data_IF_389635461823
#
_entry.id   IF_389635461823
#
_cell.length_a   1.000
_cell.length_b   1.000
_cell.length_c   1.000
_cell.angle_alpha   90.00
_cell.angle_beta   90.00
_cell.angle_gamma   90.00
#
_symmetry.space_group_name_H-M   'P 1'
#
loop_
_entity.id
_entity.type
_entity.pdbx_description
1 polymer ?
#
# COMPACT_ATOMS: atom_id res chain seq x y z
N UNK A 1 -17.51 -20.40 29.70
CA UNK A 1 -16.57 -20.42 28.85
C UNK A 1 -17.23 -20.81 27.14
N UNK A 2 -18.06 -20.57 26.66
CA UNK A 2 -18.28 -19.61 25.35
C UNK A 2 -18.06 -18.44 24.84
N UNK A 3 -18.19 -17.35 25.67
CA UNK A 3 -17.97 -16.08 25.20
C UNK A 3 -16.82 -16.22 25.18
N UNK A 4 -15.63 -16.26 26.12
CA UNK A 4 -14.00 -16.00 26.13
C UNK A 4 -13.53 -17.12 24.65
N UNK A 5 -14.11 -18.06 24.59
CA UNK A 5 -13.88 -18.72 23.60
C UNK A 5 -14.16 -18.10 22.38
N UNK A 6 -14.87 -17.62 22.11
CA UNK A 6 -15.49 -16.69 20.59
C UNK A 6 -14.32 -15.73 20.53
N UNK A 7 -13.82 -15.01 21.62
CA UNK A 7 -13.09 -13.83 21.48
C UNK A 7 -11.62 -14.77 21.06
N UNK A 8 -11.26 -15.84 21.65
CA UNK A 8 -10.00 -16.08 21.42
C UNK A 8 -9.80 -16.62 19.97
N UNK A 9 -10.46 -17.19 19.64
CA UNK A 9 -11.27 -17.92 18.24
C UNK A 9 -11.31 -16.70 17.03
N UNK A 10 -11.50 -15.01 17.66
CA UNK A 10 -11.41 -14.16 16.70
C UNK A 10 -10.39 -13.43 16.16
N UNK A 11 -9.05 -13.71 17.58
CA UNK A 11 -8.34 -12.92 17.72
C UNK A 11 -7.37 -14.13 16.86
N UNK A 12 -7.81 -15.60 17.11
CA UNK A 12 -7.17 -16.15 16.32
C UNK A 12 -7.21 -16.36 14.38
N UNK A 13 -8.44 -16.33 14.30
CA UNK A 13 -8.96 -15.76 13.06
C UNK A 13 -8.71 -14.81 12.19
N UNK A 14 -8.13 -13.62 12.73
CA UNK A 14 -7.48 -12.54 12.46
C UNK A 14 -5.78 -12.93 12.08
N UNK A 15 -5.23 -13.53 13.04
CA UNK A 15 -3.95 -14.28 12.94
C UNK A 15 -3.60 -15.53 11.83
N UNK A 16 -4.49 -15.89 11.49
CA UNK A 16 -4.71 -17.17 10.10
C UNK A 16 -4.68 -16.44 8.91
N UNK A 17 -5.55 -14.93 9.16
CA UNK A 17 -6.36 -14.29 7.82
C UNK A 17 -4.57 -13.25 7.56
N UNK A 18 -3.32 -12.87 8.72
CA UNK A 18 -2.38 -12.69 8.31
C UNK A 18 -1.39 -13.58 8.15
N UNK A 19 -1.36 -14.65 7.71
CA UNK A 19 -0.67 -15.75 7.32
C UNK A 19 -0.73 -16.14 5.63
N UNK A 20 -1.63 -15.31 5.10
CA UNK A 20 -2.35 -15.10 3.84
C UNK A 20 -1.39 -13.92 3.77
N UNK A 21 -0.66 -12.94 3.62
CA UNK A 21 -0.23 -12.24 3.28
C UNK A 21 1.27 -12.10 3.28
N UNK A 22 2.48 -11.60 2.65
CA UNK A 22 3.87 -12.18 2.68
C UNK A 22 4.26 -11.71 3.96
N UNK A 23 5.51 -12.19 4.72
CA UNK A 23 6.10 -13.27 3.61
C UNK A 23 5.64 -14.91 3.65
N UNK A 24 4.73 -15.23 4.50
CA UNK A 24 4.20 -16.45 4.16
C UNK A 24 3.19 -16.76 2.64
N UNK A 25 2.31 -15.83 2.45
CA UNK A 25 1.59 -15.71 1.57
C UNK A 25 0.86 -16.96 1.53
N UNK A 26 0.25 -17.34 2.23
CA UNK A 26 -0.69 -18.62 2.45
C UNK A 26 -2.17 -18.36 2.09
N UNK A 27 -2.34 -18.30 0.23
CA UNK A 27 -3.56 -18.11 0.47
C UNK A 27 -4.77 -18.35 0.83
N UNK A 28 -4.97 -19.59 0.83
CA UNK A 28 -5.80 -20.55 1.44
C UNK A 28 -6.52 -19.78 3.14
N UNK A 29 -5.44 -19.20 3.44
CA UNK A 29 -6.16 -19.05 4.86
C UNK A 29 -6.59 -18.11 5.01
N UNK A 30 -7.29 -16.92 4.63
CA UNK A 30 -7.96 -16.00 4.37
C UNK A 30 -9.61 -16.47 4.32
N UNK A 31 -9.81 -17.76 3.24
CA UNK A 31 -11.20 -18.36 3.45
C UNK A 31 -11.51 -18.96 4.69
N UNK A 32 -10.77 -19.44 5.41
CA UNK A 32 -11.00 -20.00 6.50
C UNK A 32 -11.43 -19.10 7.84
N UNK A 33 -10.04 -18.35 7.36
CA UNK A 33 -9.92 -16.97 8.84
C UNK A 33 -11.58 -16.27 8.52
N UNK A 34 -11.84 -15.39 7.30
CA UNK A 34 -13.36 -15.03 7.26
C UNK A 34 -14.38 -15.85 7.31
N UNK A 35 -14.28 -17.05 6.92
CA UNK A 35 -15.72 -17.98 7.44
C UNK A 35 -15.98 -17.90 8.76
N UNK A 36 -14.36 -18.39 9.73
CA UNK A 36 -14.76 -18.71 11.22
C UNK A 36 -15.36 -17.39 12.07
N UNK A 37 -14.50 -15.99 11.29
CA UNK A 37 -14.95 -14.79 11.91
C UNK A 37 -16.72 -14.81 11.24
N UNK A 38 -17.12 -14.85 10.06
CA UNK A 38 -18.35 -14.58 9.56
C UNK A 38 -19.86 -15.88 10.77
N UNK A 39 -19.15 -17.29 10.82
CA UNK A 39 -19.84 -18.09 11.78
C UNK A 39 -19.83 -17.20 13.10
N UNK A 40 -18.72 -16.60 13.56
CA UNK A 40 -19.04 -16.41 14.92
C UNK A 40 -19.88 -14.89 15.27
N UNK A 41 -19.70 -14.13 14.11
CA UNK A 41 -20.86 -12.89 13.91
C UNK A 41 -22.52 -13.27 13.94
N UNK A 42 -22.62 -14.48 13.56
CA UNK A 42 -23.85 -14.98 13.24
C UNK A 42 -24.36 -16.03 14.43
N UNK A 43 -23.68 -16.13 15.55
CA UNK A 43 -24.08 -16.61 16.96
C UNK A 43 -23.79 -16.10 17.81
N UNK A 44 -23.20 -14.91 17.43
CA UNK A 44 -23.50 -13.66 18.33
C UNK A 44 -24.04 -12.53 18.72
N UNK A 45 -24.64 -12.12 20.16
CA UNK A 45 -25.57 -10.81 20.33
C UNK A 45 -24.68 -9.46 19.89
N UNK A 46 -25.02 -8.55 19.34
CA UNK A 46 -24.75 -6.81 19.07
C UNK A 46 -23.37 -6.75 19.73
N UNK A 47 -23.34 -6.43 21.12
CA UNK A 47 -22.04 -6.00 21.95
C UNK A 47 -20.96 -7.20 21.24
N UNK A 48 -21.00 -8.59 21.70
CA UNK A 48 -20.22 -9.64 21.41
C UNK A 48 -19.72 -9.33 19.90
N UNK A 49 -20.39 -9.35 18.92
CA UNK A 49 -19.83 -8.85 17.74
C UNK A 49 -19.07 -7.76 17.38
N UNK A 50 -19.36 -6.66 17.80
CA UNK A 50 -18.26 -5.49 17.84
C UNK A 50 -17.01 -6.31 18.97
N UNK A 51 -17.34 -6.53 19.66
CA UNK A 51 -15.77 -7.21 20.43
C UNK A 51 -15.04 -8.30 19.33
N UNK A 52 -15.93 -9.04 18.54
CA UNK A 52 -15.34 -10.37 18.23
C UNK A 52 -14.84 -9.36 16.62
N UNK A 53 -15.12 -8.54 16.39
CA UNK A 53 -14.84 -7.67 14.92
C UNK A 53 -13.81 -7.18 15.26
N UNK A 54 -13.64 -6.50 16.55
CA UNK A 54 -12.58 -5.83 17.15
C UNK A 54 -11.42 -6.47 17.03
N UNK A 55 -11.40 -7.55 18.03
CA UNK A 55 -10.44 -8.71 18.09
C UNK A 55 -9.92 -10.17 16.80
N UNK A 56 -10.67 -10.08 15.82
CA UNK A 56 -10.61 -9.96 14.16
C UNK A 56 -9.25 -9.65 13.97
N UNK A 57 -9.68 -7.71 13.90
CA UNK A 57 -8.93 -6.71 13.03
C UNK A 57 -7.46 -6.98 13.64
N UNK A 58 -7.58 -6.78 15.29
CA UNK A 58 -6.41 -7.08 15.93
C UNK A 58 -5.38 -7.94 15.27
N UNK A 59 -5.93 -9.53 15.27
CA UNK A 59 -4.97 -10.44 15.33
C UNK A 59 -4.61 -9.95 13.60
N UNK A 60 -5.37 -9.70 12.74
CA UNK A 60 -4.94 -9.29 11.27
C UNK A 60 -3.81 -8.55 11.58
N UNK A 61 -4.40 -7.49 12.22
CA UNK A 61 -3.54 -6.02 11.52
C UNK A 61 -2.12 -6.16 12.40
N UNK A 62 -2.17 -6.49 13.80
CA UNK A 62 -0.55 -6.70 14.51
C UNK A 62 0.30 -7.25 13.93
N UNK A 63 0.23 -8.35 13.30
CA UNK A 63 1.17 -9.26 12.48
C UNK A 63 1.76 -8.45 11.43
N UNK A 64 0.39 -8.11 10.16
CA UNK A 64 0.75 -7.48 9.14
C UNK A 64 1.90 -6.11 8.98
N UNK A 65 1.22 -5.62 10.08
CA UNK A 65 1.97 -4.20 10.32
C UNK A 65 3.20 -3.94 11.32
N UNK A 66 3.47 -5.19 11.64
CA UNK A 66 4.71 -4.85 12.74
C UNK A 66 5.97 -4.61 12.13
N UNK A 67 6.30 -4.69 10.82
CA UNK A 67 7.23 -3.76 10.18
C UNK A 67 7.60 -2.37 10.48
N UNK A 68 5.93 -1.83 10.82
CA UNK A 68 6.47 -0.23 10.82
C UNK A 68 6.74 -0.20 12.03
N UNK A 69 6.42 -1.17 12.97
CA UNK A 69 7.22 -1.03 14.57
C UNK A 69 8.86 -1.04 14.67
N UNK A 70 9.30 -1.46 13.17
CA UNK A 70 10.86 -1.70 13.31
C UNK A 70 11.58 -0.24 12.85
N UNK A 71 10.53 1.09 12.14
CA UNK A 71 11.07 1.86 11.77
C UNK A 71 10.62 3.05 12.61
N UNK A 72 9.49 3.09 13.13
CA UNK A 72 8.83 4.00 14.22
C UNK A 72 8.27 4.00 15.41
N UNK A 73 8.90 2.75 16.01
CA UNK A 73 9.24 2.10 17.04
C UNK A 73 7.41 1.48 17.20
N UNK A 74 7.70 0.80 18.87
CA UNK A 74 6.23 -0.11 18.91
C UNK A 74 5.09 0.32 19.36
N UNK A 75 4.99 1.96 20.14
CA UNK A 75 4.28 2.40 20.37
C UNK A 75 3.29 3.56 19.39
N UNK A 76 3.87 3.62 17.97
CA UNK A 76 2.97 4.21 17.18
C UNK A 76 2.91 2.95 16.26
N UNK A 77 2.95 1.92 16.15
CA UNK A 77 2.79 1.03 15.50
C UNK A 77 1.36 0.09 16.08
N UNK A 78 1.25 -0.29 17.54
CA UNK A 78 0.54 -0.46 18.14
C UNK A 78 -0.78 0.49 18.38
N UNK A 79 -0.57 1.77 18.62
CA UNK A 79 -1.30 2.74 17.86
C UNK A 79 -2.38 2.73 16.68
N UNK A 80 -1.49 2.65 16.03
CA UNK A 80 -1.84 2.60 13.97
C UNK A 80 -3.13 1.33 14.65
N UNK A 81 -2.44 0.22 14.82
CA UNK A 81 -3.39 -0.93 14.74
C UNK A 81 -4.69 -0.86 15.78
N UNK A 82 -4.40 -0.86 17.32
CA UNK A 82 -6.02 -0.67 17.67
C UNK A 82 -6.64 0.40 17.45
N UNK A 83 -6.43 1.37 16.42
CA UNK A 83 -7.35 2.53 16.21
C UNK A 83 -7.88 2.00 14.74
N UNK A 84 -7.06 1.19 13.75
CA UNK A 84 -7.68 0.55 12.56
C UNK A 84 -8.72 -0.44 12.64
N UNK A 85 -7.86 -1.52 14.13
CA UNK A 85 -9.22 -2.54 14.37
C UNK A 85 -10.70 -1.98 14.54
N UNK A 86 -10.52 -0.64 14.79
CA UNK A 86 -12.20 -0.08 15.18
C UNK A 86 -13.19 -0.45 13.73
N UNK A 87 -12.55 0.17 12.75
CA UNK A 87 -13.33 -0.15 10.93
C UNK A 87 -13.93 -1.54 11.40
N UNK A 88 -13.20 -2.57 12.09
CA UNK A 88 -13.40 -3.74 11.44
C UNK A 88 -14.91 -4.30 12.24
N UNK A 89 -15.66 -2.76 13.23
CA UNK A 89 -16.82 -3.05 13.75
C UNK A 89 -18.00 -3.47 12.78
N UNK A 90 -17.58 -2.88 11.70
CA UNK A 90 -18.99 -2.14 10.30
C UNK A 90 -19.69 -3.68 10.44
N UNK A 91 -18.86 -4.71 9.88
CA UNK A 91 -19.73 -6.26 9.49
C UNK A 91 -20.73 -6.34 10.37
N UNK A 92 -20.04 -6.26 11.96
CA UNK A 92 -20.69 -6.55 13.11
C UNK A 92 -22.68 -6.12 13.54
N UNK A 93 -22.41 -4.40 12.99
CA UNK A 93 -24.12 -3.89 12.41
C UNK A 93 -24.75 -4.46 11.03
N UNK A 94 -24.26 -5.22 10.54
CA UNK A 94 -25.09 -5.39 9.29
C UNK A 94 -25.37 -6.87 8.86
N UNK A 95 -24.11 -7.92 9.52
CA UNK A 95 -24.35 -9.75 9.73
C UNK A 95 -25.34 -9.99 10.54
N UNK A 96 -26.66 -10.26 9.94
CA UNK A 96 -27.74 -10.51 11.14
C UNK A 96 -28.58 -11.77 11.10
N UNK A 97 -28.27 -13.18 12.00
CA UNK A 97 -29.05 -14.79 11.76
C UNK A 97 -30.12 -14.35 10.59
N UNK A 98 -30.32 -14.98 10.01
CA UNK A 98 -31.45 -15.23 9.37
C UNK A 98 -31.35 -14.20 8.41
N UNK A 99 -30.68 -13.45 8.07
CA UNK A 99 -31.04 -12.64 6.53
C UNK A 99 -30.97 -13.10 5.63
N UNK A 100 -31.33 -13.29 4.25
CA UNK A 100 -31.12 -13.84 2.87
C UNK A 100 -30.08 -13.32 2.37
N UNK A 101 -29.33 -11.90 2.13
CA UNK A 101 -28.40 -11.94 1.97
C UNK A 101 -27.10 -11.97 2.55
N UNK A 102 -27.20 -12.29 3.60
CA UNK A 102 -25.89 -12.01 4.93
C UNK A 102 -25.16 -12.14 4.28
N UNK A 103 -24.13 -13.15 3.26
CA UNK A 103 -23.35 -13.20 2.73
C UNK A 103 -22.83 -12.09 1.49
N UNK A 104 -23.37 -11.54 0.74
CA UNK A 104 -23.38 -9.99 0.18
C UNK A 104 -23.50 -8.88 0.90
N UNK A 105 -23.84 -8.72 1.99
CA UNK A 105 -23.79 -7.95 3.07
C UNK A 105 -22.22 -7.64 3.77
N UNK A 106 -21.74 -9.01 3.90
CA UNK A 106 -20.34 -9.25 4.55
C UNK A 106 -19.10 -8.71 3.69
N UNK A 107 -19.57 -9.05 2.52
CA UNK A 107 -18.56 -9.11 1.74
C UNK A 107 -18.36 -7.58 0.97
N UNK A 108 -20.08 -6.81 1.07
CA UNK A 108 -20.06 -5.17 1.02
C UNK A 108 -19.37 -4.39 2.30
N UNK A 109 -19.76 -4.87 3.40
CA UNK A 109 -19.41 -4.05 4.81
C UNK A 109 -17.58 -4.81 4.86
N UNK A 110 -17.07 -5.67 4.39
CA UNK A 110 -15.79 -6.02 4.66
C UNK A 110 -15.07 -4.84 3.31
N UNK A 111 -15.28 -4.92 2.36
CA UNK A 111 -14.94 -3.29 1.32
C UNK A 111 -15.31 -2.44 1.86
N UNK A 112 -16.43 -2.19 2.57
CA UNK A 112 -16.23 -0.28 3.24
C UNK A 112 -15.11 -0.72 4.26
N UNK A 113 -15.25 -1.54 5.12
CA UNK A 113 -13.80 -1.48 6.07
C UNK A 113 -12.41 -1.49 5.43
N UNK A 114 -12.16 -1.94 4.18
CA UNK A 114 -10.80 -1.42 3.26
C UNK A 114 -10.75 0.20 2.99
N UNK A 115 -11.86 0.42 2.31
CA UNK A 115 -12.84 2.03 1.96
C UNK A 115 -12.14 2.59 3.47
N UNK A 116 -12.83 2.45 4.47
CA UNK A 116 -12.37 3.63 5.56
C UNK A 116 -10.72 2.97 5.77
N UNK A 117 -10.73 2.31 6.45
CA UNK A 117 -8.77 2.07 6.61
C UNK A 117 -7.80 2.34 5.21
N UNK A 118 -8.17 2.89 4.27
CA UNK A 118 -7.76 3.23 3.09
C UNK A 118 -7.48 5.40 2.76
N UNK A 119 -8.63 5.00 3.75
CA UNK A 119 -8.94 6.97 3.66
C UNK A 119 -9.26 8.10 4.76
N UNK A 120 -9.12 6.85 6.04
CA UNK A 120 -9.67 7.71 7.42
C UNK A 120 -8.52 6.77 8.42
N UNK A 121 -7.68 7.75 9.30
CA UNK A 121 -8.13 9.13 9.38
C UNK A 121 -6.79 9.90 8.79
N UNK A 122 -6.70 11.23 8.15
CA UNK A 122 -5.35 11.67 7.16
C UNK A 122 -5.05 10.84 6.46
N UNK A 123 -5.92 10.48 5.28
CA UNK A 123 -5.30 10.10 4.08
C UNK A 123 -5.78 8.10 4.27
N UNK A 124 -5.66 7.67 5.47
CA UNK A 124 -5.31 6.35 6.02
C UNK A 124 -4.52 5.57 5.67
N UNK A 125 -5.08 4.35 5.86
CA UNK A 125 -3.26 3.24 5.67
C UNK A 125 -3.95 1.93 5.56
N UNK A 126 -3.69 1.96 3.92
CA UNK A 126 -4.43 0.68 3.17
C UNK A 126 -3.90 -0.47 2.94
N UNK A 127 -2.60 -0.37 4.01
CA UNK A 127 -2.01 -2.19 3.88
C UNK A 127 -2.04 -3.10 3.63
N UNK A 128 -3.68 -3.64 4.92
CA UNK A 128 -3.68 -5.34 4.72
C UNK A 128 -5.12 -5.42 4.02
N UNK A 129 -5.12 -5.21 2.92
CA UNK A 129 -6.61 -5.56 2.04
C UNK A 129 -6.37 -6.83 1.26
N UNK A 130 -7.17 -7.56 1.73
CA UNK A 130 -7.67 -9.20 1.48
C UNK A 130 -7.05 -9.45 -0.58
N UNK A 131 -7.04 -8.59 -1.46
CA UNK A 131 -7.31 -8.59 -2.21
C UNK A 131 -5.91 -8.64 -2.73
N UNK A 132 -4.87 -8.64 -1.99
CA UNK A 132 -3.26 -8.76 -2.55
C UNK A 132 -2.74 -9.61 -1.47
N UNK A 133 -3.99 -11.06 -0.91
CA UNK A 133 -3.57 -12.19 -0.53
C UNK A 133 -3.23 -13.10 -2.27
N UNK A 134 -3.90 -12.51 -2.72
CA UNK A 134 -4.30 -13.60 -4.16
C UNK A 134 -3.55 -13.39 -5.02
N UNK A 135 -2.53 -13.22 -5.37
CA UNK A 135 -1.48 -12.74 -6.26
C UNK A 135 -1.14 -14.04 -7.00
N UNK A 136 -0.92 -14.73 -5.89
CA UNK A 136 -0.47 -16.39 -6.59
C UNK A 136 -1.46 -17.33 -6.47
N UNK A 137 -2.95 -16.97 -6.48
CA UNK A 137 -4.41 -17.84 -6.47
C UNK A 137 -4.73 -18.02 -7.65
N UNK A 138 -5.57 -18.99 -7.84
CA UNK A 138 -6.33 -19.29 -8.81
C UNK A 138 -7.74 -18.05 -9.33
N UNK A 139 -7.45 -16.92 -7.95
CA UNK A 139 -8.39 -15.62 -8.29
C UNK A 139 -7.92 -14.70 -8.88
N UNK A 140 -6.09 -14.78 -9.25
CA UNK A 140 -5.45 -13.30 -9.28
C UNK A 140 -5.90 -13.16 -10.90
N UNK A 141 -6.43 -14.16 -11.95
CA UNK A 141 -6.75 -13.51 -13.27
C UNK A 141 -7.92 -12.48 -13.04
N UNK A 142 -8.86 -12.10 -11.62
CA UNK A 142 -10.02 -11.21 -12.03
C UNK A 142 -9.14 -9.94 -11.57
N UNK A 143 -8.26 -9.64 -11.30
CA UNK A 143 -7.62 -8.55 -11.26
C UNK A 143 -7.61 -7.28 -12.05
N UNK A 144 -7.79 -7.62 -13.27
CA UNK A 144 -7.42 -7.12 -14.66
C UNK A 144 -9.15 -6.22 -14.90
N UNK A 145 -10.48 -7.21 -14.07
CA UNK A 145 -11.97 -7.06 -14.47
C UNK A 145 -12.32 -6.28 -13.25
N UNK A 146 -11.78 -5.65 -12.47
CA UNK A 146 -11.97 -4.71 -10.86
C UNK A 146 -11.19 -4.77 -9.85
N UNK A 147 -9.42 -5.25 -10.00
CA UNK A 147 -8.88 -4.66 -9.16
C UNK A 147 -9.19 -5.28 -7.78
N UNK A 148 -8.03 -5.03 -6.46
CA UNK A 148 -8.00 -5.50 -5.10
C UNK A 148 -9.94 -5.72 -4.60
N UNK A 149 -10.89 -4.43 -5.12
CA UNK A 149 -11.23 -4.23 -4.81
C UNK A 149 -12.77 -5.68 -5.14
N UNK A 150 -12.48 -5.75 -6.10
CA UNK A 150 -13.24 -7.31 -6.76
C UNK A 150 -12.67 -8.33 -5.99
N UNK A 151 -12.06 -8.58 -5.99
CA UNK A 151 -10.88 -9.74 -4.87
C UNK A 151 -11.49 -9.75 -3.95
N UNK A 152 -11.49 -8.71 -3.28
CA UNK A 152 -11.69 -8.68 -1.78
C UNK A 152 -13.27 -9.20 -1.84
N UNK A 153 -14.21 -8.24 -2.49
CA UNK A 153 -15.33 -8.92 -2.53
C UNK A 153 -15.42 -9.80 -2.40
N UNK A 154 -15.29 -11.02 -3.46
CA UNK A 154 -15.33 -12.17 -4.05
C UNK A 154 -14.07 -13.05 -3.12
N UNK A 155 -13.78 -12.68 -2.20
CA UNK A 155 -12.73 -13.43 -1.19
C UNK A 155 -14.13 -13.76 0.15
N UNK A 156 -14.25 -12.46 0.19
CA UNK A 156 -15.53 -12.59 1.64
C UNK A 156 -16.78 -13.05 1.22
N UNK A 157 -17.32 -13.13 0.43
CA UNK A 157 -18.31 -13.95 -0.67
C UNK A 157 -17.91 -15.27 -0.04
N UNK A 158 -17.08 -15.49 -1.15
CA UNK A 158 -16.75 -17.46 -0.79
C UNK A 158 -16.19 -17.95 0.46
N UNK A 159 -15.85 -17.10 1.14
CA UNK A 159 -15.88 -17.34 2.54
C UNK A 159 -17.23 -17.41 3.32
N UNK A 160 -18.31 -16.43 3.19
CA UNK A 160 -19.71 -16.61 3.63
C UNK A 160 -20.45 -17.57 3.14
N UNK A 161 -20.13 -18.09 1.83
CA UNK A 161 -20.88 -19.34 1.09
C UNK A 161 -21.77 -20.36 2.38
N UNK A 162 -22.94 -20.72 2.54
CA UNK A 162 -23.50 -21.36 3.53
C UNK A 162 -24.02 -22.79 2.62
N UNK A 163 -24.00 -22.51 1.28
CA UNK A 163 -24.27 -24.09 0.63
C UNK A 163 -23.49 -24.15 -0.71
N UNK A 164 -23.16 -25.39 -1.23
CA UNK A 164 -23.16 -25.82 -2.10
C UNK A 164 -23.19 -24.72 -3.68
N UNK A 165 -25.08 -24.69 -3.83
CA UNK A 165 -25.26 -24.13 -4.84
C UNK A 165 -24.43 -22.71 -4.61
N UNK A 166 -24.51 -21.94 -3.50
CA UNK A 166 -24.25 -20.31 -3.41
C UNK A 166 -22.55 -20.65 -4.01
N UNK A 167 -22.16 -21.33 -3.59
CA UNK A 167 -20.55 -21.46 -3.67
C UNK A 167 -20.10 -21.52 -5.21
N UNK A 168 -21.15 -22.57 -5.44
CA UNK A 168 -21.13 -23.11 -7.33
C UNK A 168 -20.99 -22.06 -8.23
N UNK A 169 -22.03 -20.89 -7.72
CA UNK A 169 -22.58 -20.00 -8.63
C UNK A 169 -21.50 -18.80 -8.22
N UNK A 170 -20.53 -18.83 -7.16
CA UNK A 170 -19.86 -17.60 -7.04
C UNK A 170 -18.54 -18.12 -7.79
N UNK A 171 -18.47 -19.48 -8.00
CA UNK A 171 -16.98 -19.72 -8.46
C UNK A 171 -17.53 -19.79 -10.53
N UNK A 172 -18.37 -19.93 -10.76
CA UNK A 172 -18.99 -19.87 -12.11
C UNK A 172 -18.89 -18.38 -12.45
N UNK A 173 -19.37 -17.37 -11.43
CA UNK A 173 -19.30 -15.99 -11.92
C UNK A 173 -17.50 -15.62 -11.84
N UNK A 174 -16.95 -16.02 -10.96
CA UNK A 174 -15.33 -16.21 -10.96
C UNK A 174 -14.90 -16.13 -12.59
N UNK A 175 -15.52 -17.67 -12.39
CA UNK A 175 -14.55 -18.21 -14.13
C UNK A 175 -14.93 -16.91 -15.12
N UNK A 176 -16.68 -16.57 -15.46
CA UNK A 176 -16.92 -16.10 -16.05
C UNK A 176 -16.19 -14.55 -16.39
N UNK A 177 -15.81 -14.03 -14.78
CA UNK A 177 -14.82 -12.75 -15.31
C UNK A 177 -13.43 -13.47 -15.34
N UNK A 178 -12.88 -13.92 -15.61
CA UNK A 178 -11.62 -14.21 -16.32
C UNK A 178 -11.81 -14.45 -17.92
N UNK A 179 -12.59 -14.60 -18.03
CA UNK A 179 -12.93 -14.96 -19.76
C UNK A 179 -13.27 -13.25 -20.47
N UNK A 180 -13.87 -11.99 -19.15
CA UNK A 180 -13.68 -11.18 -19.73
C UNK A 180 -12.50 -10.54 -20.85
N UNK A 181 -12.52 -10.08 -21.96
CA UNK A 181 -11.02 -9.34 -22.45
C UNK A 181 -10.53 -8.69 -21.54
N UNK A 182 -9.04 -8.64 -21.16
CA UNK A 182 -8.15 -7.77 -20.53
C UNK A 182 -8.61 -6.53 -20.96
N UNK A 183 -7.89 -5.37 -20.77
CA UNK A 183 -7.63 -4.06 -21.65
C UNK A 183 -6.00 -4.64 -22.61
N UNK A 184 -6.59 -3.93 -23.64
CA UNK A 184 -5.86 -4.25 -25.15
C UNK A 184 -4.09 -4.08 -24.30
N UNK A 185 -3.63 -4.58 -24.12
CA UNK A 185 -2.05 -4.50 -24.08
C UNK A 185 -1.79 -3.77 -25.55
N UNK A 186 -0.96 -2.63 -25.50
CA UNK A 186 -0.47 -2.02 -26.69
C UNK A 186 0.82 -2.73 -27.26
N UNK A 187 1.48 -2.75 -28.17
CA UNK A 187 2.07 -3.77 -28.51
C UNK A 187 3.48 -3.38 -28.30
N UNK A 188 3.25 -1.74 -27.83
CA UNK A 188 4.38 -0.98 -27.96
C UNK A 188 5.43 -1.63 -26.17
N UNK A 189 6.44 -2.08 -26.21
CA UNK A 189 7.06 -1.75 -25.08
C UNK A 189 8.47 -0.99 -24.83
N UNK A 190 8.31 -0.71 -23.93
CA UNK A 190 9.68 -0.40 -23.12
C UNK A 190 10.34 -1.25 -22.02
N UNK A 191 11.86 -0.67 -22.15
CA UNK A 191 12.66 -1.32 -21.40
C UNK A 191 13.09 -0.87 -19.68
N UNK A 192 12.35 -0.69 -19.00
CA UNK A 192 12.93 0.04 -17.68
C UNK A 192 13.60 -0.79 -16.77
N UNK A 193 14.92 -0.21 -16.95
CA UNK A 193 15.82 -0.35 -15.69
C UNK A 193 15.27 0.33 -14.36
N UNK A 194 15.09 -0.24 -12.79
CA UNK A 194 14.81 -0.04 -11.40
C UNK A 194 15.58 -0.41 -10.93
N UNK A 195 16.95 1.28 -10.54
CA UNK A 195 17.98 0.92 -9.78
C UNK A 195 18.07 1.27 -8.41
N UNK A 196 18.23 0.96 -7.68
CA UNK A 196 18.84 0.76 -5.97
C UNK A 196 19.94 0.79 -6.08
N UNK A 197 20.19 2.77 -5.00
CA UNK A 197 21.37 2.66 -4.72
C UNK A 197 21.60 2.35 -3.34
N UNK A 198 20.59 2.14 -2.37
CA UNK A 198 20.54 1.86 -1.27
C UNK A 198 20.53 2.71 0.06
N UNK A 199 20.60 2.53 0.78
CA UNK A 199 21.06 3.51 2.48
C UNK A 199 21.76 3.12 3.60
N UNK A 200 22.67 3.89 4.41
CA UNK A 200 23.77 3.11 5.14
C UNK A 200 22.66 3.05 6.64
N UNK A 201 21.51 3.76 6.53
CA UNK A 201 20.68 3.76 8.06
C UNK A 201 19.58 3.26 7.50
N UNK A 202 18.88 3.01 8.68
CA UNK A 202 17.40 2.95 8.70
C UNK A 202 16.48 3.79 9.31
N UNK A 203 15.74 4.68 8.89
CA UNK A 203 14.86 5.18 9.65
C UNK A 203 14.76 6.86 9.63
N UNK A 204 14.58 7.74 10.21
CA UNK A 204 14.85 9.11 10.22
C UNK A 204 16.71 9.44 9.79
N UNK A 205 17.81 8.66 10.02
CA UNK A 205 19.07 9.05 9.90
C UNK A 205 19.70 8.68 8.12
N UNK A 206 19.00 8.32 7.64
CA UNK A 206 18.93 7.79 6.39
C UNK A 206 19.86 8.50 5.41
N UNK A 207 19.58 10.23 5.66
CA UNK A 207 19.88 11.22 5.24
C UNK A 207 21.34 12.01 5.76
N UNK A 208 22.11 11.21 6.87
CA UNK A 208 22.65 11.93 7.64
C UNK A 208 24.20 12.22 7.13
N UNK A 209 24.31 12.13 5.68
CA UNK A 209 25.43 12.32 4.60
C UNK A 209 25.21 12.80 3.62
N UNK A 210 24.77 14.05 3.38
CA UNK A 210 24.33 15.13 1.74
C UNK A 210 25.09 14.07 0.78
N UNK A 211 24.22 13.90 -0.09
CA UNK A 211 24.54 13.43 -1.61
C UNK A 211 25.09 11.77 -1.56
N UNK A 212 25.17 10.97 -0.34
CA UNK A 212 25.38 10.06 -0.54
C UNK A 212 24.88 8.93 -1.51
N UNK A 213 23.53 9.01 -1.02
CA UNK A 213 22.27 8.63 -1.52
C UNK A 213 22.41 8.36 -3.25
N UNK A 214 22.57 9.87 -3.34
CA UNK A 214 22.35 10.47 -4.96
C UNK A 214 24.01 9.78 -5.82
N UNK A 215 24.74 9.12 -4.86
CA UNK A 215 26.19 8.86 -5.24
C UNK A 215 26.53 7.61 -5.86
N UNK A 216 25.70 6.88 -4.63
CA UNK A 216 25.62 5.76 -4.50
C UNK A 216 24.02 5.13 -5.79
N UNK A 217 23.18 5.66 -6.36
CA UNK A 217 22.54 5.72 -7.34
C UNK A 217 23.22 6.24 -8.54
N UNK A 218 24.06 7.02 -9.06
CA UNK A 218 25.32 7.36 -9.75
C UNK A 218 26.06 6.03 -10.31
N UNK A 219 27.04 5.51 -9.19
CA UNK A 219 27.61 4.37 -9.33
C UNK A 219 26.71 3.17 -9.34
N UNK A 220 25.75 2.71 -9.11
CA UNK A 220 25.08 1.44 -9.42
C UNK A 220 24.29 1.68 -10.74
N UNK A 221 23.55 2.59 -11.46
CA UNK A 221 23.24 3.04 -12.89
C UNK A 221 24.72 2.51 -13.47
N UNK A 222 25.82 3.08 -13.59
CA UNK A 222 27.07 3.57 -14.28
C UNK A 222 27.28 1.52 -13.98
N UNK A 223 27.58 0.52 -13.09
CA UNK A 223 28.70 -0.51 -13.30
C UNK A 223 26.57 -1.60 -14.45
N UNK A 224 25.79 -1.27 -13.81
CA UNK A 224 24.66 -2.09 -14.00
C UNK A 224 23.63 -2.18 -14.97
N UNK A 225 23.86 -0.54 -15.70
CA UNK A 225 23.30 -0.34 -17.16
C UNK A 225 24.27 -0.28 -18.60
N UNK A 226 24.29 -0.72 -19.48
CA UNK A 226 24.95 -0.59 -20.78
C UNK A 226 24.37 0.14 -21.18
N UNK A 227 25.17 1.44 -22.01
CA UNK A 227 24.67 2.51 -22.74
C UNK A 227 23.45 1.87 -23.68
N UNK A 228 22.56 2.64 -24.20
CA UNK A 228 21.48 2.02 -25.25
C UNK A 228 20.73 0.94 -25.04
N UNK A 229 20.65 0.50 -23.87
CA UNK A 229 20.11 -0.54 -23.55
C UNK A 229 18.91 -0.95 -22.66
N UNK A 230 18.42 0.01 -22.19
CA UNK A 230 17.03 0.43 -22.21
C UNK A 230 16.54 1.79 -22.43
N UNK A 231 15.10 1.66 -22.24
CA UNK A 231 14.24 3.17 -22.82
C UNK A 231 14.24 4.07 -21.60
N UNK A 232 14.41 3.64 -20.66
CA UNK A 232 13.93 4.54 -19.36
C UNK A 232 15.31 3.64 -17.85
N UNK A 233 15.54 4.78 -17.45
CA UNK A 233 15.75 4.20 -15.68
C UNK A 233 15.30 4.91 -15.26
N UNK A 234 14.67 4.34 -13.65
CA UNK A 234 14.06 4.71 -12.53
C UNK A 234 14.78 4.94 -11.19
N UNK A 235 15.08 5.73 -10.83
CA UNK A 235 15.32 6.16 -9.28
C UNK A 235 14.63 6.07 -8.46
N UNK A 236 14.79 5.61 -7.43
CA UNK A 236 13.83 5.70 -6.03
C UNK A 236 12.79 6.96 -5.70
N UNK A 237 12.09 7.21 -4.62
CA UNK A 237 11.56 7.98 -3.84
C UNK A 237 12.71 8.13 -3.01
N UNK A 238 13.31 9.32 -3.05
CA UNK A 238 14.56 10.30 -2.20
C UNK A 238 16.13 9.61 -2.47
N UNK A 239 15.77 9.07 -3.77
CA UNK A 239 16.98 8.42 -4.12
C UNK A 239 18.31 9.50 -4.68
N UNK A 240 18.10 11.11 -4.56
CA UNK A 240 18.48 11.99 -4.24
C UNK A 240 18.13 12.97 -3.30
N UNK A 241 18.79 13.10 -2.33
CA UNK A 241 19.12 13.56 -1.06
C UNK A 241 19.35 14.79 -0.24
N UNK A 242 19.45 15.45 -1.74
CA UNK A 242 19.54 17.35 -1.47
C UNK A 242 18.70 17.80 -2.97
N UNK A 243 18.62 18.89 -2.92
CA UNK A 243 17.52 20.04 -4.13
C UNK A 243 18.58 20.07 -5.04
N UNK A 244 17.96 19.20 -5.95
CA UNK A 244 18.46 19.27 -7.50
C UNK A 244 18.48 20.44 -8.10
N UNK A 245 17.77 21.46 -7.89
CA UNK A 245 17.55 22.72 -8.27
C UNK A 245 18.78 23.45 -7.80
N UNK A 246 18.95 23.34 -6.38
CA UNK A 246 19.93 24.62 -5.83
C UNK A 246 21.67 23.80 -5.97
N UNK A 247 21.46 22.81 -6.08
CA UNK A 247 22.88 22.15 -6.23
C UNK A 247 23.35 21.37 -7.57
N UNK A 248 24.25 22.41 -8.59
CA UNK A 248 24.45 22.25 -9.40
C UNK A 248 24.70 21.01 -10.09
N UNK A 249 26.37 21.16 -9.14
CA UNK A 249 26.78 20.02 -9.00
C UNK A 249 26.32 17.97 -9.51
N UNK A 250 24.84 18.05 -8.32
CA UNK A 250 24.04 16.81 -8.54
C UNK A 250 23.17 16.62 -10.08
N UNK A 251 22.48 18.22 -9.97
CA UNK A 251 21.72 18.36 -11.43
C UNK A 251 22.85 17.96 -13.06
N UNK A 252 24.09 18.35 -12.84
CA UNK A 252 24.74 18.22 -13.65
C UNK A 252 25.15 16.54 -13.71
N UNK A 253 25.64 15.87 -12.62
CA UNK A 253 26.09 14.40 -12.30
C UNK A 253 24.45 13.66 -13.50
N UNK A 254 23.49 14.30 -13.06
CA UNK A 254 22.15 13.28 -13.70
C UNK A 254 22.25 13.45 -15.18
N UNK A 255 22.23 14.74 -15.57
CA UNK A 255 22.28 14.96 -16.77
C UNK A 255 23.95 14.61 -17.50
N UNK A 256 25.20 14.33 -17.29
CA UNK A 256 25.68 13.69 -17.57
C UNK A 256 25.78 12.08 -17.57
N UNK A 257 25.02 11.46 -16.52
CA UNK A 257 24.63 9.96 -16.58
C UNK A 257 24.17 9.90 -17.65
N UNK A 258 22.81 10.50 -17.57
CA UNK A 258 21.74 10.17 -18.84
C UNK A 258 22.37 10.37 -20.01
N UNK A 259 22.90 11.19 -20.39
CA UNK A 259 24.02 11.60 -21.58
C UNK A 259 24.97 10.15 -21.74
N UNK A 260 25.87 9.75 -21.17
CA UNK A 260 26.88 8.86 -20.83
C UNK A 260 25.92 7.34 -21.05
N UNK A 261 24.63 7.24 -20.85
CA UNK A 261 24.18 5.98 -21.22
C UNK A 261 23.17 5.49 -22.10
N UNK A 262 22.87 7.62 -22.53
CA UNK A 262 21.82 7.36 -23.37
C UNK A 262 20.34 7.09 -23.01
N UNK A 263 20.06 7.60 -22.01
CA UNK A 263 18.83 6.97 -21.51
C UNK A 263 18.32 8.19 -20.58
N UNK A 264 17.07 8.16 -20.75
CA UNK A 264 16.37 9.61 -19.50
C UNK A 264 16.43 8.85 -18.52
N UNK A 265 16.66 9.46 -17.48
CA UNK A 265 16.73 9.21 -16.08
C UNK A 265 15.52 9.47 -15.00
N UNK A 266 14.43 8.97 -15.05
CA UNK A 266 13.62 9.39 -13.96
C UNK A 266 13.74 9.52 -12.32
N UNK A 267 14.39 10.38 -11.36
CA UNK A 267 14.29 10.21 -10.52
C UNK A 267 13.64 10.99 -9.37
N UNK A 268 13.14 10.13 -8.33
CA UNK A 268 12.80 11.05 -7.01
C UNK A 268 14.14 10.94 -5.68
N UNK A 269 12.91 12.89 -5.69
CA UNK A 269 13.63 14.01 -4.88
C UNK A 269 13.36 15.21 -3.97
N UNK A 270 13.43 15.50 -3.36
CA UNK A 270 12.88 16.81 -2.32
C UNK A 270 13.18 17.61 -2.93
N UNK A 271 12.64 18.67 -3.28
CA UNK A 271 13.12 20.37 -4.08
C UNK A 271 12.24 21.17 -2.86
N UNK A 272 13.08 22.43 -3.36
CA UNK A 272 12.47 23.97 -2.46
C UNK A 272 11.77 24.53 -3.09
N UNK A 273 10.85 25.39 -2.78
CA UNK A 273 9.91 25.50 -3.34
C UNK A 273 9.79 27.10 -3.00
N UNK A 274 8.74 28.04 -3.37
CA UNK A 274 8.70 29.45 -2.85
C UNK A 274 7.42 28.99 -1.88
N UNK A 275 6.72 27.78 -1.96
CA UNK A 275 5.58 27.38 -1.09
C UNK A 275 6.17 26.67 0.39
N UNK A 276 7.11 25.86 0.27
CA UNK A 276 8.27 24.97 0.63
C UNK A 276 8.56 24.16 0.42
N UNK A 277 8.89 22.89 0.76
CA UNK A 277 9.29 21.18 0.21
C UNK A 277 8.44 20.90 -0.32
N UNK A 278 8.83 20.20 -1.80
CA UNK A 278 7.70 19.29 -2.09
C UNK A 278 8.77 17.92 -2.63
N UNK A 279 8.34 17.07 -2.21
CA UNK A 279 8.03 15.77 -2.92
C UNK A 279 8.24 15.36 -4.29
N UNK A 280 8.78 15.51 -5.21
CA UNK A 280 9.09 15.12 -6.53
C UNK A 280 9.62 14.28 -7.58
N UNK A 281 8.95 13.72 -8.25
CA UNK A 281 9.47 12.76 -9.55
C UNK A 281 10.09 13.73 -10.65
N UNK A 282 11.03 13.73 -11.08
CA UNK A 282 12.06 14.67 -12.09
C UNK A 282 12.61 13.92 -13.26
N UNK A 283 11.96 13.81 -14.28
CA UNK A 283 12.39 13.23 -15.75
C UNK A 283 13.83 14.48 -15.92
N UNK A 284 14.97 13.00 -16.08
CA UNK A 284 15.67 13.98 -17.03
C UNK A 284 15.97 13.32 -18.21
N UNK A 285 15.44 14.23 -19.53
CA UNK A 285 16.42 13.50 -20.76
C UNK A 285 16.97 14.56 -21.02
N UNK A 286 18.29 14.36 -21.87
CA UNK A 286 19.43 15.35 -21.11
C UNK A 286 18.78 16.53 -21.18
N UNK A 287 18.08 17.51 -22.46
CA UNK A 287 17.56 18.85 -22.68
C UNK A 287 16.17 19.07 -22.25
N UNK A 288 15.40 18.12 -21.67
CA UNK A 288 14.31 18.05 -21.60
C UNK A 288 14.36 17.83 -20.02
N UNK A 289 13.21 18.50 -19.27
CA UNK A 289 12.56 18.29 -17.73
C UNK A 289 11.41 17.81 -17.70
N UNK A 290 10.57 17.34 -17.78
CA UNK A 290 9.84 17.31 -16.53
C UNK A 290 9.31 16.77 -15.60
N UNK A 291 8.59 17.19 -14.50
CA UNK A 291 8.00 17.30 -13.23
C UNK A 291 6.37 16.93 -12.59
N UNK A 292 6.91 16.26 -11.96
CA UNK A 292 5.55 15.62 -11.15
C UNK A 292 5.90 16.13 -9.29
N UNK A 293 4.57 16.36 -9.18
CA UNK A 293 4.71 17.15 -7.87
C UNK A 293 3.89 16.17 -6.70
N UNK A 294 4.04 15.22 -5.80
CA UNK A 294 3.16 14.23 -4.89
C UNK A 294 1.97 14.99 -4.58
N UNK A 295 0.81 14.64 -4.89
CA UNK A 295 -0.45 15.24 -4.38
C UNK A 295 -0.27 14.90 -3.03
N UNK A 296 -0.54 13.28 -2.97
CA UNK A 296 -0.94 13.07 -1.49
C UNK A 296 0.18 12.69 -1.06
N UNK A 297 0.10 13.53 0.15
CA UNK A 297 1.20 13.82 1.59
C UNK A 297 1.23 12.68 2.23
N UNK A 298 2.17 11.75 2.42
CA UNK A 298 2.64 10.90 3.49
C UNK A 298 2.26 11.82 5.49
N UNK A 299 0.98 10.92 5.49
CA UNK A 299 0.79 11.88 7.26
C UNK A 299 1.88 11.64 8.41
N UNK A 300 2.48 12.35 9.11
CA UNK A 300 3.84 12.06 9.65
C UNK A 300 5.23 11.51 9.85
N UNK A 301 4.79 12.09 8.37
CA UNK A 301 6.23 11.85 7.54
C UNK A 301 6.78 13.02 6.36
N UNK A 302 5.37 13.78 6.06
CA UNK A 302 5.26 15.13 4.80
C UNK A 302 4.84 15.79 5.04
N UNK A 303 3.65 15.64 6.46
CA UNK A 303 3.38 16.78 7.38
C UNK A 303 2.63 16.34 8.49
N UNK A 304 2.83 17.01 9.41
CA UNK A 304 2.16 16.40 10.97
C UNK A 304 0.73 16.69 11.28
N UNK A 305 -0.34 16.02 10.69
CA UNK A 305 -1.81 16.25 11.39
C UNK A 305 -1.72 16.11 12.83
N UNK A 306 -2.59 17.50 13.47
CA UNK A 306 -2.96 17.44 14.86
C UNK A 306 -1.61 17.83 15.12
N UNK A 307 -0.62 18.71 14.95
CA UNK A 307 0.48 18.95 15.49
C UNK A 307 0.53 19.34 17.05
N UNK A 308 -0.06 19.87 17.22
CA UNK A 308 -0.49 20.46 18.84
C UNK A 308 -0.70 19.24 19.61
N UNK A 309 -1.13 18.30 19.23
CA UNK A 309 -1.55 17.14 20.05
C UNK A 309 0.15 16.45 20.12
N UNK A 310 0.18 15.80 18.62
CA UNK A 310 1.51 14.96 18.32
C UNK A 310 2.92 15.66 18.73
N UNK A 311 2.94 16.62 19.00
CA UNK A 311 4.25 17.10 19.41
C UNK A 311 4.32 16.63 21.19
N UNK A 312 3.02 16.39 21.40
CA UNK A 312 3.12 16.02 23.53
C UNK A 312 3.49 15.04 23.27
N UNK A 313 3.46 14.01 22.62
CA UNK A 313 3.77 12.56 22.71
C UNK A 313 4.90 11.81 21.88
N UNK A 314 5.57 12.87 20.92
CA UNK A 314 6.96 12.83 20.18
C UNK A 314 7.59 13.34 20.24
N UNK A 315 9.16 13.56 20.40
CA UNK A 315 9.63 14.52 20.25
C UNK A 315 10.25 14.86 19.14
N UNK A 316 9.97 13.67 17.74
CA UNK A 316 10.19 13.45 16.66
C UNK A 316 9.37 14.36 16.04
N UNK A 317 8.23 14.40 16.80
CA UNK A 317 6.96 15.66 16.06
C UNK A 317 7.05 17.32 15.04
N UNK A 318 8.43 17.54 16.26
CA UNK A 318 9.17 18.89 16.02
C UNK A 318 10.38 18.62 14.81
N UNK A 319 10.11 17.79 14.35
CA UNK A 319 11.61 17.59 13.18
C UNK A 319 10.76 17.48 11.81
N UNK A 320 9.46 16.94 12.01
CA UNK A 320 9.03 16.97 10.76
C UNK A 320 8.35 18.52 9.92
N UNK A 321 9.39 18.55 8.98
CA UNK A 321 8.93 19.82 8.08
C UNK A 321 7.71 19.57 7.16
N UNK A 322 6.73 20.57 7.16
CA UNK A 322 5.59 20.53 6.43
C UNK A 322 5.67 20.17 4.96
N UNK A 323 5.58 20.06 4.02
CA UNK A 323 5.59 19.61 2.60
C UNK A 323 3.94 19.99 2.04
N UNK A 324 4.72 20.68 0.76
CA UNK A 324 3.46 21.47 0.24
C UNK A 324 3.36 20.13 -1.20
N UNK A 325 2.27 19.71 -1.13
CA UNK A 325 0.96 18.80 -2.14
C UNK A 325 1.33 19.43 -3.46
N UNK A 326 1.54 18.66 -4.75
CA UNK A 326 0.82 18.97 -6.22
C UNK A 326 -0.51 19.15 -6.37
N UNK A 327 -0.57 20.15 -7.43
CA UNK A 327 -2.46 20.07 -7.79
C UNK A 327 -2.79 19.23 -8.93
N UNK A 328 -1.43 19.17 -9.81
CA UNK A 328 -1.76 18.38 -11.50
C UNK A 328 -1.31 17.23 -11.43
N UNK A 329 -1.88 16.50 -12.06
CA UNK A 329 -1.43 14.92 -12.48
C UNK A 329 -0.22 15.53 -13.56
N UNK A 330 1.05 15.05 -13.70
CA UNK A 330 1.88 14.85 -15.03
C UNK A 330 2.01 13.57 -15.33
N UNK A 331 2.09 13.19 -16.87
CA UNK A 331 2.60 11.93 -17.51
C UNK A 331 3.54 12.13 -18.33
N UNK A 332 4.57 11.41 -17.67
CA UNK A 332 5.75 11.59 -18.71
C UNK A 332 5.82 11.12 -19.92
N UNK A 333 6.52 11.74 -20.95
CA UNK A 333 6.87 11.57 -22.26
C UNK A 333 8.39 10.95 -22.42
N UNK A 334 8.05 9.90 -22.59
CA UNK A 334 9.38 8.80 -22.84
C UNK A 334 9.18 8.23 -24.53
N UNK A 335 9.78 9.03 -25.52
CA UNK A 335 9.86 8.65 -27.29
C UNK A 335 8.58 8.51 -27.21
N UNK A 336 8.08 7.66 -27.91
CA UNK A 336 6.53 7.72 -28.72
C UNK A 336 5.59 6.86 -27.25
N UNK A 337 6.24 7.00 -26.13
CA UNK A 337 5.03 6.04 -25.07
C UNK A 337 5.10 6.93 -24.04
N UNK A 338 3.45 7.18 -23.74
CA UNK A 338 3.45 8.05 -22.52
C UNK A 338 2.77 7.39 -21.37
#
# INVERSE_FOLDING_TARGET
>A
MGLIMNYLLAIISGAIASTSFAPFSFWPAVFFALALWYYLLLKSKIISRLLISYLFGLGLLLPTQQWTGIYVGNAPWLALCFMQAIFFIVPAFFVVKGRRFNQFTFATSYVLVELLLRTLPFTGFGWSRLGFTQIDSPLSPLYPSGGVVLLTFFIACLSSARSLKSLAALITIGFVFTLLPGTNITNEKIKVALVQGGVDKLGLDFNSKPQEVFLRHLKQSSISIKADHVDLIIWPENAVDVDVNSVSTVREGIIAQSKALKTPILIGGVTKSTKGLQNQSILFNPDIKQVYTKRYLTPFGEYLPMRSVASRFSQYANQVVDFVGGESDTVFKIGKVT
#
